data_IF_612930523656
#
_entry.id   IF_612930523656
#
_cell.length_a   1.000
_cell.length_b   1.000
_cell.length_c   1.000
_cell.angle_alpha   90.00
_cell.angle_beta   90.00
_cell.angle_gamma   90.00
#
_symmetry.space_group_name_H-M   'P 1'
#
loop_
_entity.id
_entity.type
_entity.pdbx_description
1 polymer ?
#
# COMPACT_ATOMS: atom_id res chain seq x y z
N UNK A 1 -65.54 -9.71 12.74
CA UNK A 1 -64.78 -9.63 11.15
C UNK A 1 -63.06 -9.22 11.79
N UNK A 2 -62.39 -10.47 11.49
CA UNK A 2 -61.54 -10.05 10.79
C UNK A 2 -60.48 -9.83 11.17
N UNK A 3 -59.03 -10.92 11.17
CA UNK A 3 -57.38 -10.80 11.29
C UNK A 3 -57.26 -10.22 9.77
N UNK A 4 -55.94 -9.46 10.22
CA UNK A 4 -54.84 -9.77 9.24
C UNK A 4 -53.54 -10.16 9.85
N UNK A 5 -52.66 -10.79 9.47
CA UNK A 5 -51.27 -10.88 9.74
C UNK A 5 -50.59 -10.42 8.62
N UNK A 6 -49.75 -9.73 9.15
CA UNK A 6 -48.88 -9.60 8.22
C UNK A 6 -47.23 -9.63 9.11
N UNK A 7 -46.57 -10.87 8.29
CA UNK A 7 -44.87 -10.97 8.72
C UNK A 7 -44.42 -10.01 7.67
N UNK A 8 -43.28 -9.47 7.88
CA UNK A 8 -41.97 -9.28 6.96
C UNK A 8 -40.68 -9.27 7.54
N UNK A 9 -40.08 -9.78 7.09
CA UNK A 9 -38.76 -10.37 7.84
C UNK A 9 -37.59 -9.10 7.23
N UNK A 10 -36.56 -9.43 8.13
CA UNK A 10 -34.94 -9.21 7.57
C UNK A 10 -34.38 -7.42 7.80
N UNK A 11 -33.86 -6.99 8.72
CA UNK A 11 -32.28 -7.16 8.19
C UNK A 11 -31.85 -7.30 9.35
N UNK A 12 -30.55 -8.00 9.50
CA UNK A 12 -29.93 -7.69 10.85
C UNK A 12 -28.76 -6.74 10.86
N UNK A 13 -28.25 -5.69 11.79
CA UNK A 13 -27.54 -5.10 12.07
C UNK A 13 -26.64 -5.77 12.79
N UNK A 14 -25.70 -6.64 11.77
CA UNK A 14 -24.66 -7.01 12.40
C UNK A 14 -23.54 -6.15 12.92
N UNK A 15 -23.24 -6.47 14.35
CA UNK A 15 -22.55 -5.72 15.38
C UNK A 15 -21.16 -4.92 14.26
N UNK A 16 -21.21 -3.37 14.35
CA UNK A 16 -19.85 -3.11 13.94
C UNK A 16 -18.62 -3.62 14.69
N UNK A 17 -17.47 -4.27 14.94
CA UNK A 17 -16.77 -4.86 15.65
C UNK A 17 -15.88 -3.30 15.55
N UNK A 18 -15.84 -2.28 16.75
CA UNK A 18 -14.28 -1.58 16.96
C UNK A 18 -13.54 -2.41 17.11
N UNK A 19 -12.55 -2.83 15.57
CA UNK A 19 -11.59 -3.29 15.42
C UNK A 19 -10.71 -2.48 14.85
N UNK A 20 -9.30 -1.30 15.38
CA UNK A 20 -8.91 -0.67 14.62
C UNK A 20 -7.98 -1.35 14.22
N UNK A 21 -8.22 -1.82 12.42
CA UNK A 21 -7.00 -2.54 11.91
C UNK A 21 -5.90 -1.43 11.63
N UNK A 22 -4.69 -1.87 12.02
CA UNK A 22 -3.62 -1.76 11.89
C UNK A 22 -3.55 -2.00 10.10
N UNK A 23 -3.45 -1.03 9.10
CA UNK A 23 -4.04 -1.25 7.58
C UNK A 23 -2.79 -2.07 7.51
N UNK A 24 -2.94 -3.16 7.17
CA UNK A 24 -1.69 -3.99 6.93
C UNK A 24 -1.75 -3.64 5.47
N UNK A 25 -0.61 -3.90 4.84
CA UNK A 25 0.15 -3.27 3.72
C UNK A 25 -0.55 -4.03 2.60
N UNK A 26 -0.92 -3.36 1.49
CA UNK A 26 -2.20 -3.87 0.59
C UNK A 26 -1.84 -3.56 -1.13
N UNK A 27 -1.95 -4.26 -1.97
CA UNK A 27 -1.69 -4.14 -3.32
C UNK A 27 -2.92 -3.11 -3.88
N UNK A 28 -3.00 -2.48 -4.25
CA UNK A 28 -4.01 -1.95 -5.64
C UNK A 28 -3.46 -1.93 -6.74
N UNK A 29 -4.87 -1.73 -7.65
CA UNK A 29 -4.45 -1.49 -9.17
C UNK A 29 -5.50 -0.45 -9.46
N UNK A 30 -4.53 0.76 -10.24
CA UNK A 30 -5.48 1.45 -10.57
C UNK A 30 -6.64 1.59 -11.34
N UNK A 31 -7.75 1.98 -11.19
CA UNK A 31 -8.65 1.96 -11.90
C UNK A 31 -8.51 2.51 -13.50
N UNK A 32 -8.45 1.46 -14.22
CA UNK A 32 -8.43 0.89 -15.81
C UNK A 32 -7.08 0.29 -15.90
N UNK A 33 -6.15 0.60 -15.29
CA UNK A 33 -5.00 -0.20 -15.64
C UNK A 33 -5.32 -1.94 -15.93
N UNK A 34 -4.71 -2.60 -16.57
CA UNK A 34 -4.88 -4.27 -16.46
C UNK A 34 -3.15 -4.56 -15.86
N UNK A 35 -2.78 -3.64 -14.43
CA UNK A 35 -1.35 -3.75 -14.29
C UNK A 35 -1.67 -3.93 -12.44
N UNK A 36 -0.66 -3.91 -11.61
CA UNK A 36 -0.61 -3.99 -9.84
C UNK A 36 0.58 -3.00 -9.88
N UNK A 37 -0.07 -2.08 -9.61
CA UNK A 37 0.83 -0.22 -8.74
C UNK A 37 0.31 -0.67 -7.41
N UNK A 38 0.48 0.68 -7.36
CA UNK A 38 0.13 0.68 -5.68
C UNK A 38 0.50 0.37 -4.65
N UNK A 39 1.93 0.07 -3.77
CA UNK A 39 1.83 -0.60 -2.62
C UNK A 39 1.85 -0.13 -1.77
N UNK A 40 0.59 0.00 -1.03
CA UNK A 40 -0.09 0.59 0.32
C UNK A 40 0.54 0.00 1.41
N UNK A 41 1.33 0.85 2.00
CA UNK A 41 1.60 0.26 3.37
C UNK A 41 1.47 1.87 4.46
N UNK A 42 1.86 1.53 6.20
CA UNK A 42 1.59 2.95 6.55
C UNK A 42 2.76 3.89 6.45
N UNK A 43 3.64 3.26 5.78
CA UNK A 43 5.75 4.08 5.42
C UNK A 43 4.89 4.82 4.07
N UNK A 44 3.81 4.77 3.29
CA UNK A 44 3.72 5.61 2.12
C UNK A 44 2.35 6.19 2.33
N UNK A 45 1.71 6.13 3.32
CA UNK A 45 0.48 6.50 3.48
C UNK A 45 0.38 7.73 4.86
N UNK A 46 -0.59 8.86 4.61
CA UNK A 46 -0.80 10.23 5.22
C UNK A 46 -1.31 9.43 6.86
N UNK A 47 -0.66 9.90 8.13
CA UNK A 47 -1.71 9.47 9.43
C UNK A 47 -2.50 10.63 9.15
N UNK A 48 -3.67 9.67 10.07
CA UNK A 48 -4.92 10.83 10.41
C UNK A 48 -4.60 11.88 11.57
N UNK A 49 -3.61 11.83 12.57
CA UNK A 49 -3.09 12.73 12.82
C UNK A 49 -2.57 13.42 12.74
N UNK A 50 -1.81 13.30 11.69
CA UNK A 50 -0.69 14.23 10.47
C UNK A 50 0.30 14.35 11.84
N UNK A 51 0.55 13.44 12.37
CA UNK A 51 2.04 12.95 12.70
C UNK A 51 3.12 12.31 12.01
N UNK A 52 3.57 12.77 11.35
CA UNK A 52 4.86 11.87 10.60
C UNK A 52 6.32 11.78 11.25
N UNK A 53 6.13 11.91 12.21
CA UNK A 53 7.57 11.99 13.25
C UNK A 53 8.22 10.19 12.99
N UNK A 54 9.20 10.14 12.31
CA UNK A 54 9.79 8.53 12.07
C UNK A 54 9.93 8.23 10.85
N UNK A 55 8.68 8.68 9.94
CA UNK A 55 8.35 8.59 9.03
C UNK A 55 9.47 8.83 7.60
N UNK A 56 9.81 8.14 6.93
CA UNK A 56 10.52 8.27 5.96
C UNK A 56 9.64 9.55 5.24
N UNK A 57 10.68 10.34 4.55
CA UNK A 57 10.22 11.58 3.60
C UNK A 57 9.68 11.22 2.21
N UNK A 58 10.87 9.99 1.79
CA UNK A 58 10.47 9.33 0.17
C UNK A 58 10.88 7.91 0.41
N UNK A 59 10.26 7.09 -0.17
CA UNK A 59 9.74 5.68 -0.29
C UNK A 59 9.96 5.34 -2.02
N UNK A 60 10.37 4.22 -2.24
CA UNK A 60 10.43 3.54 -3.36
C UNK A 60 9.92 1.96 -3.03
N UNK A 61 9.52 1.62 -4.18
CA UNK A 61 8.64 -0.09 -4.22
C UNK A 61 9.82 -0.14 -5.08
N UNK A 62 9.98 -1.93 -4.88
CA UNK A 62 11.11 -1.87 -6.21
C UNK A 62 10.49 -3.81 -5.88
N UNK A 63 11.19 -4.25 -7.06
CA UNK A 63 10.95 -5.93 -7.49
C UNK A 63 11.86 -6.39 -6.84
N UNK A 64 12.14 -7.27 -5.94
CA UNK A 64 13.38 -7.77 -5.08
C UNK A 64 14.43 -8.26 -5.76
N UNK A 65 13.83 -9.34 -7.26
CA UNK A 65 15.21 -9.79 -8.14
C UNK A 65 15.92 -8.93 -9.03
N UNK A 66 15.15 -7.63 -9.41
CA UNK A 66 15.45 -6.74 -10.40
C UNK A 66 16.05 -5.59 -9.95
N UNK A 67 15.62 -5.23 -8.89
CA UNK A 67 15.66 -3.99 -8.48
C UNK A 67 14.93 -2.81 -9.22
N UNK A 68 14.03 -3.35 -9.95
CA UNK A 68 12.93 -2.26 -10.68
C UNK A 68 12.15 -1.48 -9.62
N UNK A 69 12.00 -0.39 -10.03
CA UNK A 69 11.15 0.76 -9.20
C UNK A 69 9.43 1.01 -9.68
N UNK A 70 8.82 0.07 -9.38
CA UNK A 70 7.40 -0.14 -9.48
C UNK A 70 6.45 1.53 -8.90
N UNK A 71 6.97 1.64 -8.09
CA UNK A 71 5.94 2.76 -7.42
C UNK A 71 6.90 3.79 -6.32
N UNK A 72 6.29 5.20 -6.04
CA UNK A 72 7.47 6.09 -5.48
C UNK A 72 6.33 7.12 -4.94
N UNK A 73 6.85 7.56 -3.80
CA UNK A 73 6.25 8.20 -2.60
C UNK A 73 6.76 8.99 -2.01
N UNK A 74 6.30 10.30 -2.18
CA UNK A 74 7.01 11.42 -1.75
C UNK A 74 6.20 12.54 -0.47
N UNK A 75 7.17 12.64 0.75
CA UNK A 75 5.52 13.43 1.98
C UNK A 75 5.88 15.05 1.02
N UNK A 76 5.31 15.49 1.35
CA UNK A 76 5.36 17.13 1.22
C UNK A 76 5.34 18.05 1.93
N UNK A 77 5.92 19.06 2.35
CA UNK A 77 6.00 19.99 3.65
C UNK A 77 4.79 19.58 4.73
N UNK A 78 3.61 19.30 4.32
CA UNK A 78 2.22 19.57 5.15
C UNK A 78 2.28 18.26 5.56
N UNK A 79 3.58 16.90 5.61
CA UNK A 79 3.27 15.41 6.00
C UNK A 79 2.65 14.81 5.35
N UNK A 80 1.63 15.28 4.52
CA UNK A 80 1.06 14.34 2.81
C UNK A 80 1.67 13.95 2.54
N UNK A 81 1.83 12.10 2.16
CA UNK A 81 2.19 11.59 0.99
C UNK A 81 1.80 11.31 -0.60
N UNK A 82 2.58 11.57 -1.13
CA UNK A 82 1.93 11.95 -2.67
C UNK A 82 2.35 10.69 -3.77
N UNK A 83 2.17 10.21 -4.16
CA UNK A 83 2.71 9.22 -6.18
C UNK A 83 3.57 10.27 -6.63
N UNK A 84 4.88 9.99 -6.64
CA UNK A 84 5.55 10.75 -7.61
C UNK A 84 5.77 9.70 -8.69
N UNK A 85 6.29 10.25 -9.83
CA UNK A 85 7.05 9.25 -10.88
C UNK A 85 7.85 8.54 -9.98
N UNK A 86 8.69 6.92 -10.40
CA UNK A 86 9.53 6.87 -10.04
C UNK A 86 10.82 7.67 -10.62
N UNK A 87 11.14 7.76 -11.74
CA UNK A 87 12.35 8.19 -12.55
C UNK A 87 12.67 9.62 -12.13
N UNK A 88 11.63 10.16 -10.82
CA UNK A 88 12.00 11.75 -10.18
C UNK A 88 12.24 11.42 -8.94
N UNK A 89 12.64 10.28 -8.40
CA UNK A 89 13.36 9.66 -7.43
C UNK A 89 15.04 9.30 -7.62
N UNK A 90 15.61 10.58 -6.81
CA UNK A 90 17.52 10.10 -7.20
C UNK A 90 17.70 8.58 -5.71
N UNK A 91 17.57 7.91 -6.59
CA UNK A 91 17.73 6.62 -5.51
C UNK A 91 18.51 5.33 -6.46
N UNK A 92 19.60 5.20 -6.11
CA UNK A 92 19.78 3.77 -6.64
C UNK A 92 19.92 2.22 -5.59
N UNK A 93 19.27 2.04 -6.40
CA UNK A 93 18.62 0.21 -6.02
C UNK A 93 19.90 -1.13 -5.74
N UNK A 94 20.57 -0.64 -4.49
CA UNK A 94 21.15 -2.03 -4.57
C UNK A 94 21.16 -3.33 -4.65
N UNK A 95 20.20 -4.71 -5.24
CA UNK A 95 19.68 -5.56 -5.06
C UNK A 95 20.73 -6.51 -4.10
N UNK A 96 19.87 -6.91 -3.00
CA UNK A 96 20.41 -7.94 -2.25
C UNK A 96 20.09 -9.11 -2.50
N UNK A 97 20.70 -10.55 -2.72
CA UNK A 97 20.59 -11.58 -3.35
C UNK A 97 19.78 -12.35 -2.24
N UNK A 98 19.75 -11.72 -0.86
CA UNK A 98 19.30 -12.55 -0.20
C UNK A 98 17.58 -12.00 0.17
N UNK A 99 17.35 -11.05 -0.33
CA UNK A 99 15.88 -10.69 -0.59
C UNK A 99 14.80 -11.70 -0.91
N UNK A 100 13.72 -11.85 -0.72
CA UNK A 100 12.95 -13.24 -1.27
C UNK A 100 12.30 -12.83 -2.66
N UNK A 101 12.11 -13.73 -3.18
CA UNK A 101 11.92 -13.48 -4.98
C UNK A 101 10.50 -13.40 -4.92
N UNK A 102 9.40 -12.89 -5.91
CA UNK A 102 8.57 -12.47 -6.41
C UNK A 102 7.99 -11.69 -5.00
N UNK A 103 8.75 -10.91 -4.32
CA UNK A 103 8.03 -9.66 -3.71
C UNK A 103 8.72 -7.94 -3.92
N UNK A 104 7.31 -7.40 -3.64
CA UNK A 104 7.64 -5.96 -3.72
C UNK A 104 8.31 -5.48 -2.64
N UNK A 105 9.53 -4.78 -2.31
CA UNK A 105 10.35 -4.16 -1.25
C UNK A 105 10.05 -2.88 -0.98
N UNK A 106 9.52 -2.07 -0.08
CA UNK A 106 9.52 -0.72 0.27
C UNK A 106 10.60 -0.14 0.90
N UNK A 107 11.14 0.56 0.53
CA UNK A 107 12.80 1.12 0.92
C UNK A 107 12.70 2.21 1.42
N UNK A 108 12.84 3.06 2.48
CA UNK A 108 13.32 4.29 2.90
C UNK A 108 14.88 4.52 2.01
N UNK A 109 14.05 5.64 1.27
CA UNK A 109 15.47 5.99 0.50
C UNK A 109 17.28 7.00 0.90
N UNK A 110 16.37 7.43 1.80
CA UNK A 110 17.32 8.39 2.57
C UNK A 110 18.48 7.21 3.48
N UNK A 111 18.16 6.01 3.29
CA UNK A 111 18.76 5.29 4.91
C UNK A 111 19.28 3.38 3.77
N UNK A 112 18.27 3.42 2.89
CA UNK A 112 18.41 2.01 2.05
C UNK A 112 17.62 0.76 2.76
N UNK A 113 17.15 1.31 3.70
CA UNK A 113 16.45 0.67 4.68
C UNK A 113 15.12 -0.41 4.25
N UNK A 114 14.75 -1.77 4.09
CA UNK A 114 13.51 -1.99 3.63
C UNK A 114 12.61 -2.03 4.68
N UNK A 115 11.35 -1.32 4.63
CA UNK A 115 10.94 -1.25 5.52
C UNK A 115 9.59 -1.53 5.84
N UNK A 116 9.25 -2.64 4.36
CA UNK A 116 7.72 -3.18 4.35
C UNK A 116 8.17 -4.63 3.36
N UNK A 117 7.57 -5.40 3.35
CA UNK A 117 7.81 -7.01 2.18
C UNK A 117 6.82 -7.19 2.19
N UNK A 118 5.94 -7.06 0.90
CA UNK A 118 4.76 -7.92 0.08
C UNK A 118 5.12 -8.67 -0.90
N UNK A 119 4.49 -9.62 -0.87
CA UNK A 119 4.28 -11.12 -1.77
C UNK A 119 3.67 -10.69 -3.01
N UNK A 120 4.49 -10.30 -4.10
CA UNK A 120 3.84 -10.21 -5.73
C UNK A 120 2.70 -11.23 -6.18
N UNK A 121 1.48 -11.60 -6.35
CA UNK A 121 0.73 -12.71 -6.76
C UNK A 121 1.38 -12.89 -8.08
N UNK A 122 1.06 -14.27 -7.79
CA UNK A 122 1.86 -15.40 -9.13
C UNK A 122 1.34 -14.33 -10.20
N UNK A 123 1.71 -14.12 -11.49
CA UNK A 123 1.64 -13.85 -12.80
C UNK A 123 1.09 -12.52 -12.72
N UNK A 124 1.22 -11.42 -11.39
CA UNK A 124 0.05 -10.17 -11.70
C UNK A 124 1.60 -9.39 -12.89
N UNK A 125 0.68 -8.69 -13.85
CA UNK A 125 1.11 -7.85 -14.13
C UNK A 125 1.54 -6.67 -13.68
N UNK A 126 2.99 -6.25 -13.69
CA UNK A 126 3.54 -4.90 -13.11
C UNK A 126 3.16 -3.87 -13.86
N UNK A 127 2.97 -2.52 -13.55
CA UNK A 127 2.77 -1.29 -13.93
C UNK A 127 4.46 -1.40 -14.69
N UNK A 128 4.98 -0.54 -15.31
CA UNK A 128 5.82 -0.30 -16.16
C UNK A 128 5.89 0.95 -15.89
#
# INVERSE_FOLDING_TARGET
MTAVVAVMALTGCSAQANASAEAAGGITSSPGENCTGGFESIWNSTPVDGNVSGMPQETVTVVSETGRVIDAMRRTSDGTAEAVAPESVDYKVNVDPSWPMNHALMIDTATGKVLETMEIPANAPLCE
#
